data_IF_515262430830
#
_entry.id   IF_515262430830
#
_cell.length_a   1.000
_cell.length_b   1.000
_cell.length_c   1.000
_cell.angle_alpha   90.00
_cell.angle_beta   90.00
_cell.angle_gamma   90.00
#
_symmetry.space_group_name_H-M   'P 1'
#
loop_
_entity.id
_entity.type
_entity.pdbx_description
1 polymer ?
#
# COMPACT_ATOMS: atom_id res chain seq x y z
N UNK A 1 7.51 1.83 -23.30
CA UNK A 1 5.76 2.60 -22.56
C UNK A 1 4.76 3.09 -23.08
N UNK A 2 5.20 3.95 -23.89
CA UNK A 2 4.08 5.05 -24.67
C UNK A 2 3.15 4.62 -24.90
N UNK A 3 3.12 3.13 -25.58
CA UNK A 3 2.34 2.43 -26.42
C UNK A 3 0.90 2.36 -25.60
N UNK A 4 0.56 1.92 -24.99
CA UNK A 4 -0.80 1.52 -23.81
C UNK A 4 -1.32 2.31 -23.83
N UNK A 5 -0.91 3.63 -23.55
CA UNK A 5 -2.12 4.92 -23.08
C UNK A 5 -2.39 5.28 -24.79
N UNK A 6 -1.99 5.78 -25.71
CA UNK A 6 -2.12 5.31 -27.04
C UNK A 6 -3.41 4.78 -27.29
N UNK A 7 -3.12 3.44 -27.09
CA UNK A 7 -4.44 2.14 -27.20
C UNK A 7 -5.74 2.44 -26.80
N UNK A 8 -5.48 3.62 -25.27
CA UNK A 8 -6.50 3.67 -24.55
C UNK A 8 -7.67 4.84 -25.11
N UNK A 9 -6.67 6.07 -25.46
CA UNK A 9 -7.18 7.40 -25.97
C UNK A 9 -7.75 7.31 -27.49
N UNK A 10 -6.93 6.06 -28.47
CA UNK A 10 -7.64 6.34 -29.65
C UNK A 10 -9.20 5.85 -29.59
N UNK A 11 -9.54 4.75 -28.48
CA UNK A 11 -10.84 4.25 -28.23
C UNK A 11 -11.89 5.66 -27.74
N UNK A 12 -11.73 6.66 -27.22
CA UNK A 12 -12.23 8.23 -26.79
C UNK A 12 -12.80 9.06 -28.20
N UNK A 13 -14.06 9.52 -27.81
CA UNK A 13 -14.03 10.90 -28.18
C UNK A 13 -13.18 11.44 -28.73
N UNK A 14 -12.95 12.17 -29.90
CA UNK A 14 -12.01 12.75 -31.11
C UNK A 14 -11.42 13.90 -29.99
N UNK A 15 -12.73 14.76 -29.49
CA UNK A 15 -12.19 15.92 -28.69
C UNK A 15 -11.51 15.71 -27.49
N UNK A 16 -11.69 14.63 -26.75
CA UNK A 16 -11.15 14.14 -25.97
C UNK A 16 -9.76 13.65 -25.76
N UNK A 17 -9.86 12.83 -27.07
CA UNK A 17 -7.92 11.82 -27.73
C UNK A 17 -6.97 13.17 -28.19
N UNK A 18 -7.59 14.37 -28.97
CA UNK A 18 -6.32 15.43 -29.43
C UNK A 18 -6.10 16.40 -27.53
N UNK A 19 -7.09 16.68 -26.43
CA UNK A 19 -6.76 17.68 -25.91
C UNK A 19 -5.52 16.33 -25.03
N UNK A 20 -5.67 14.96 -25.08
CA UNK A 20 -4.77 14.11 -23.75
C UNK A 20 -4.00 13.87 -24.66
N UNK A 21 -3.55 14.08 -26.46
CA UNK A 21 -2.10 13.79 -26.88
C UNK A 21 -1.49 14.79 -26.87
N UNK A 22 -1.76 16.20 -26.44
CA UNK A 22 -0.95 17.46 -26.64
C UNK A 22 -1.06 17.69 -25.55
N UNK A 23 -1.29 17.02 -24.42
CA UNK A 23 -1.40 17.72 -22.79
C UNK A 23 -0.37 17.10 -22.51
N UNK A 24 0.81 18.28 -21.89
CA UNK A 24 2.31 17.73 -21.58
C UNK A 24 2.53 16.85 -19.97
N UNK A 25 1.22 16.82 -19.50
CA UNK A 25 1.18 15.96 -18.32
C UNK A 25 0.70 15.11 -18.47
N UNK A 26 0.56 13.92 -19.41
CA UNK A 26 -0.34 13.10 -20.19
C UNK A 26 0.19 11.65 -19.03
N UNK A 27 1.67 11.35 -18.88
CA UNK A 27 2.44 10.72 -18.28
C UNK A 27 1.77 10.36 -16.75
N UNK A 28 0.87 11.57 -15.84
CA UNK A 28 0.42 11.62 -14.89
C UNK A 28 -0.95 11.49 -14.67
N UNK A 29 -1.64 11.39 -16.12
CA UNK A 29 -3.06 11.26 -16.19
C UNK A 29 -3.67 9.65 -15.45
N UNK A 30 -4.34 9.89 -14.29
CA UNK A 30 -4.66 8.85 -14.04
C UNK A 30 -6.17 7.92 -14.11
N UNK A 31 -7.16 8.57 -14.45
CA UNK A 31 -8.62 8.24 -14.82
C UNK A 31 -9.13 9.09 -15.71
N UNK A 32 -10.18 8.59 -17.08
CA UNK A 32 -10.95 9.60 -17.38
C UNK A 32 -12.27 9.51 -17.11
N UNK A 33 -13.07 10.19 -17.34
CA UNK A 33 -14.88 10.36 -16.92
C UNK A 33 -15.17 10.53 -18.00
N UNK A 34 -16.33 10.16 -18.58
CA UNK A 34 -17.00 10.75 -19.39
C UNK A 34 -18.84 10.49 -19.08
N UNK A 35 -19.24 10.87 -18.60
CA UNK A 35 -20.36 11.19 -17.78
C UNK A 35 -21.49 11.63 -18.82
N UNK A 36 -22.43 11.14 -19.06
CA UNK A 36 -23.94 11.89 -19.58
C UNK A 36 -24.10 13.25 -19.65
N UNK A 37 -23.99 14.05 -20.63
CA UNK A 37 -24.64 15.37 -20.23
C UNK A 37 -23.59 16.66 -18.94
N UNK A 38 -22.41 15.93 -19.24
CA UNK A 38 -21.66 16.62 -18.71
C UNK A 38 -19.95 16.75 -19.50
N UNK A 39 -18.97 17.80 -18.78
CA UNK A 39 -18.06 17.41 -19.85
C UNK A 39 -16.79 16.43 -19.36
N UNK A 40 -15.95 15.91 -20.32
CA UNK A 40 -14.93 14.37 -19.70
C UNK A 40 -14.14 15.51 -19.41
N UNK A 41 -13.94 14.53 -17.60
CA UNK A 41 -13.07 15.16 -17.01
C UNK A 41 -11.84 14.16 -17.11
N UNK A 42 -10.79 14.60 -16.66
CA UNK A 42 -8.96 13.82 -16.36
C UNK A 42 -8.77 13.74 -15.14
N UNK A 43 -8.24 12.72 -14.01
CA UNK A 43 -7.83 13.33 -13.14
C UNK A 43 -6.17 12.62 -13.28
N UNK A 44 -5.15 13.85 -13.18
CA UNK A 44 -4.51 13.99 -12.99
C UNK A 44 -3.82 13.85 -11.50
N UNK A 45 -1.86 13.42 -10.96
CA UNK A 45 -1.63 13.62 -9.78
C UNK A 45 -1.46 15.13 -9.21
N UNK A 46 -1.71 16.12 -10.26
CA UNK A 46 -1.69 17.68 -9.95
C UNK A 46 -3.10 18.13 -9.59
N UNK A 47 -4.27 17.21 -9.90
CA UNK A 47 -5.42 17.22 -9.44
C UNK A 47 -6.90 17.15 -10.85
N UNK A 48 -8.10 17.51 -10.61
CA UNK A 48 -8.84 16.95 -11.60
C UNK A 48 -9.21 18.20 -13.16
N UNK A 49 -8.77 18.22 -14.05
CA UNK A 49 -8.95 18.67 -15.10
C UNK A 49 -10.39 18.75 -16.29
N UNK A 50 -11.27 19.59 -16.60
CA UNK A 50 -11.87 19.10 -17.70
C UNK A 50 -11.05 19.01 -19.38
N UNK A 51 -11.08 17.83 -19.89
CA UNK A 51 -10.58 17.87 -21.36
C UNK A 51 -11.26 18.31 -22.17
N UNK A 52 -12.69 18.53 -22.04
CA UNK A 52 -12.93 19.69 -23.32
C UNK A 52 -14.30 20.79 -22.85
N UNK A 53 -14.55 21.57 -23.38
CA UNK A 53 -15.76 22.36 -22.79
C UNK A 53 -17.32 21.52 -23.96
N UNK A 54 -16.98 20.62 -24.63
CA UNK A 54 -18.32 19.96 -25.68
C UNK A 54 -18.42 19.01 -24.09
N UNK A 55 -19.56 18.87 -24.35
CA UNK A 55 -20.44 18.42 -23.49
C UNK A 55 -20.33 16.81 -24.15
N UNK A 56 -20.31 15.42 -22.74
CA UNK A 56 -20.75 14.22 -23.47
C UNK A 56 -22.02 13.71 -23.86
N UNK A 57 -22.49 13.32 -25.40
CA UNK A 57 -23.59 12.43 -25.67
C UNK A 57 -23.62 11.36 -25.67
N UNK A 58 -24.78 11.05 -26.13
CA UNK A 58 -25.08 9.19 -26.09
C UNK A 58 -24.36 8.48 -27.21
N UNK A 59 -23.85 9.40 -27.84
CA UNK A 59 -22.96 8.96 -29.93
C UNK A 59 -21.68 9.20 -28.66
N UNK A 60 -21.39 9.65 -28.30
CA UNK A 60 -19.82 9.87 -27.73
C UNK A 60 -19.52 8.31 -27.14
N UNK A 61 -20.48 8.26 -26.09
CA UNK A 61 -20.58 6.74 -24.87
C UNK A 61 -20.11 5.47 -25.99
N UNK A 62 -21.57 5.69 -26.95
CA UNK A 62 -21.81 5.13 -27.82
C UNK A 62 -20.55 4.34 -28.62
N UNK A 63 -19.94 5.38 -29.11
CA UNK A 63 -18.49 5.47 -30.17
C UNK A 63 -17.82 4.65 -28.95
N UNK A 64 -17.28 4.77 -28.34
CA UNK A 64 -16.40 4.46 -26.79
C UNK A 64 -16.74 2.96 -26.81
N UNK A 65 -18.16 2.50 -26.55
CA UNK A 65 -18.42 1.35 -26.13
C UNK A 65 -18.16 0.28 -26.86
N UNK A 66 -18.56 0.66 -27.97
CA UNK A 66 -18.65 -0.25 -29.48
C UNK A 66 -16.71 -0.38 -29.62
N UNK A 67 -15.88 0.08 -29.47
CA UNK A 67 -14.72 -0.03 -29.34
C UNK A 67 -13.96 -0.34 -28.22
N UNK A 68 -14.23 -0.56 -27.02
CA UNK A 68 -13.51 -2.05 -26.41
C UNK A 68 -14.51 -2.80 -26.42
N UNK A 69 -13.91 -3.94 -25.29
CA UNK A 69 -14.57 -5.23 -25.18
C UNK A 69 -16.25 -5.76 -24.26
N UNK A 70 -16.46 -6.48 -24.37
CA UNK A 70 -17.87 -6.30 -23.67
C UNK A 70 -17.18 -6.26 -22.12
N UNK A 71 -18.59 -5.67 -21.77
CA UNK A 71 -18.51 -5.47 -20.02
C UNK A 71 -19.17 -7.00 -19.60
N UNK A 72 -18.30 -6.82 -18.23
CA UNK A 72 -18.05 -8.21 -17.84
C UNK A 72 -19.76 -8.09 -16.96
N UNK A 73 -20.00 -9.23 -15.87
CA UNK A 73 -21.10 -8.56 -15.03
C UNK A 73 -21.15 -7.40 -14.12
N UNK A 74 -19.77 -7.78 -13.62
CA UNK A 74 -19.34 -6.54 -12.59
C UNK A 74 -19.31 -5.01 -13.32
N UNK A 75 -19.68 -5.08 -14.66
CA UNK A 75 -19.71 -3.69 -15.44
C UNK A 75 -18.31 -3.05 -15.73
N UNK A 76 -17.10 -4.24 -15.77
CA UNK A 76 -16.00 -3.66 -16.43
C UNK A 76 -15.39 -4.37 -17.90
N UNK A 77 -14.52 -3.66 -18.34
CA UNK A 77 -14.05 -4.06 -19.75
C UNK A 77 -12.48 -3.59 -19.91
N UNK A 78 -12.12 -4.33 -20.43
CA UNK A 78 -10.39 -4.29 -20.59
C UNK A 78 -9.90 -3.82 -22.13
N UNK A 79 -8.86 -3.35 -23.05
CA UNK A 79 -8.41 -3.50 -23.91
C UNK A 79 -7.17 -4.68 -23.91
N UNK A 80 -7.20 -5.17 -25.39
CA UNK A 80 -6.26 -6.09 -25.68
C UNK A 80 -5.24 -5.65 -25.36
N UNK A 81 -3.91 -6.49 -24.48
CA UNK A 81 -2.87 -6.13 -24.46
C UNK A 81 -2.31 -4.79 -23.56
N UNK A 82 -3.62 -4.53 -22.36
CA UNK A 82 -2.79 -3.30 -21.94
C UNK A 82 -3.74 -3.77 -20.32
N UNK A 83 -2.72 -2.58 -19.21
CA UNK A 83 -3.42 -3.09 -18.00
C UNK A 83 -5.03 -1.81 -17.75
N UNK A 84 -5.78 -1.16 -18.92
CA UNK A 84 -6.53 -0.16 -18.54
C UNK A 84 -7.75 -0.99 -18.19
N UNK A 85 -8.45 -0.20 -17.21
CA UNK A 85 -9.79 -1.07 -16.57
C UNK A 85 -10.55 0.19 -16.93
N UNK A 86 -12.00 -0.19 -17.81
CA UNK A 86 -12.79 0.64 -18.22
C UNK A 86 -13.83 -0.07 -17.30
N UNK A 87 -14.52 0.49 -16.51
CA UNK A 87 -15.92 0.88 -15.51
C UNK A 87 -17.04 1.47 -16.25
N UNK A 88 -18.17 1.30 -16.70
CA UNK A 88 -19.32 1.79 -16.96
C UNK A 88 -20.58 1.57 -15.44
N UNK A 89 -21.42 2.70 -15.33
CA UNK A 89 -22.51 2.45 -15.15
C UNK A 89 -23.91 3.03 -15.49
N UNK A 90 -25.23 2.49 -15.10
CA UNK A 90 -26.17 2.35 -16.32
C UNK A 90 -26.88 2.46 -14.92
N UNK A 91 -28.13 3.10 -16.20
CA UNK A 91 -29.14 3.94 -15.41
C UNK A 91 -30.50 2.68 -15.52
N UNK A 92 -31.36 3.03 -14.97
CA UNK A 92 -32.84 2.32 -14.55
C UNK A 92 -33.26 1.46 -15.40
N UNK A 93 -32.87 1.68 -17.08
CA UNK A 93 -33.31 0.52 -18.04
C UNK A 93 -31.93 0.29 -18.31
N UNK A 94 -31.20 0.22 -18.09
CA UNK A 94 -29.55 -0.94 -17.57
C UNK A 94 -28.93 -0.22 -18.90
N UNK A 95 -29.50 1.17 -19.92
CA UNK A 95 -28.15 1.45 -20.41
C UNK A 95 -27.14 2.65 -20.02
N UNK A 96 -26.19 2.34 -20.19
CA UNK A 96 -24.54 3.19 -20.28
C UNK A 96 -24.81 4.85 -19.94
N UNK A 97 -24.66 4.49 -18.77
CA UNK A 97 -24.75 6.92 -18.84
C UNK A 97 -23.49 7.10 -18.27
N UNK A 98 -22.30 6.53 -17.99
CA UNK A 98 -21.21 6.86 -17.78
C UNK A 98 -19.82 5.98 -17.62
N UNK A 99 -18.88 6.28 -18.14
CA UNK A 99 -17.71 5.80 -18.30
C UNK A 99 -16.90 6.25 -17.22
N UNK A 100 -16.07 5.30 -16.56
CA UNK A 100 -14.62 5.72 -15.60
C UNK A 100 -13.50 4.68 -16.62
N UNK A 101 -12.74 5.32 -17.23
CA UNK A 101 -11.47 4.75 -17.94
C UNK A 101 -10.09 4.82 -17.02
N UNK A 102 -10.21 4.12 -16.29
CA UNK A 102 -8.46 4.04 -15.04
C UNK A 102 -7.32 3.22 -16.26
N UNK A 103 -6.40 4.63 -15.92
CA UNK A 103 -4.95 4.06 -16.58
C UNK A 103 -4.51 2.81 -15.79
N UNK A 104 -3.86 1.78 -16.18
CA UNK A 104 -3.32 0.79 -15.62
C UNK A 104 -1.49 1.39 -16.47
N UNK A 105 -1.17 0.89 -15.62
CA UNK A 105 1.21 1.42 -16.02
C UNK A 105 1.25 -0.05 -15.50
N UNK A 106 2.82 -0.31 -16.31
CA UNK A 106 3.70 -1.68 -15.68
C UNK A 106 4.98 -0.94 -15.07
N UNK A 107 5.22 -0.95 -13.94
CA UNK A 107 6.49 -0.42 -13.39
C UNK A 107 7.72 -1.92 -13.49
N UNK A 108 8.95 -1.70 -14.00
CA UNK A 108 9.80 -2.76 -14.08
C UNK A 108 11.02 -2.49 -13.57
N UNK A 109 11.48 -3.50 -12.76
CA UNK A 109 13.08 -3.10 -12.21
C UNK A 109 12.73 -3.43 -10.57
N UNK A 110 11.56 -3.24 -10.06
CA UNK A 110 11.47 -3.39 -8.72
C UNK A 110 11.39 -4.84 -8.10
N UNK A 111 12.08 -6.00 -8.56
CA UNK A 111 11.84 -7.21 -8.47
C UNK A 111 13.65 -7.17 -7.47
N UNK A 112 14.82 -6.40 -8.11
CA UNK A 112 15.89 -6.74 -8.35
C UNK A 112 16.17 -7.09 -6.40
N UNK A 113 15.52 -6.33 -5.84
CA UNK A 113 15.85 -6.55 -4.31
C UNK A 113 15.42 -8.01 -3.78
N UNK A 114 14.13 -8.71 -4.41
CA UNK A 114 13.93 -10.02 -4.28
C UNK A 114 14.16 -10.91 -4.56
N UNK A 115 15.14 -10.99 -6.09
CA UNK A 115 15.52 -11.89 -7.11
C UNK A 115 15.99 -13.45 -6.52
N UNK A 116 16.85 -13.36 -5.55
CA UNK A 116 17.46 -14.12 -4.91
C UNK A 116 16.67 -14.95 -3.99
N UNK A 117 15.38 -14.21 -3.48
CA UNK A 117 14.28 -15.08 -3.29
C UNK A 117 13.53 -16.32 -3.87
N UNK A 118 13.30 -15.50 -5.37
CA UNK A 118 12.74 -16.55 -6.35
C UNK A 118 13.52 -17.38 -6.53
N UNK A 119 14.80 -17.51 -6.86
CA UNK A 119 15.76 -18.22 -7.34
C UNK A 119 15.76 -19.78 -6.37
N UNK A 120 15.51 -19.36 -5.06
CA UNK A 120 15.64 -20.38 -3.76
C UNK A 120 14.14 -21.37 -3.73
N UNK A 121 13.03 -21.18 -4.93
CA UNK A 121 12.09 -22.28 -5.32
C UNK A 121 11.45 -22.64 -3.80
N UNK A 122 11.41 -21.63 -3.01
CA UNK A 122 10.04 -21.43 -1.69
C UNK A 122 9.51 -20.44 -2.28
N UNK A 123 8.46 -21.01 -1.42
CA UNK A 123 6.62 -20.43 -2.14
C UNK A 123 6.75 -19.04 -1.05
N UNK A 124 6.41 -17.95 -1.42
CA UNK A 124 6.47 -16.66 -1.20
C UNK A 124 5.22 -15.89 -1.24
N UNK A 125 4.81 -15.68 0.23
CA UNK A 125 3.41 -14.47 0.58
C UNK A 125 4.08 -13.21 0.79
N UNK A 126 2.67 -12.48 0.14
CA UNK A 126 3.30 -10.64 0.28
C UNK A 126 2.38 -10.23 0.71
N UNK A 127 2.61 -9.45 1.41
CA UNK A 127 1.64 -8.77 2.43
C UNK A 127 1.96 -7.07 2.08
N UNK A 128 0.76 -6.72 2.44
CA UNK A 128 0.65 -5.11 2.18
C UNK A 128 -0.41 -4.78 2.03
N UNK A 129 -0.64 -3.35 2.65
CA UNK A 129 -2.13 -2.37 2.40
C UNK A 129 -2.37 -2.33 0.82
N UNK A 130 -3.48 -2.04 0.70
CA UNK A 130 -4.10 -1.66 -0.34
C UNK A 130 -3.41 -0.81 -1.03
N UNK A 131 -2.87 -0.80 -2.79
CA UNK A 131 -2.38 0.59 -3.13
C UNK A 131 -0.92 0.50 -2.85
N UNK A 132 -0.07 -0.08 -1.99
CA UNK A 132 1.05 -0.30 -1.70
C UNK A 132 1.94 -0.57 -3.02
N UNK A 133 1.45 -1.49 -4.16
CA UNK A 133 2.18 -2.10 -5.53
C UNK A 133 1.90 -3.71 -6.18
N UNK A 134 1.48 -4.05 -4.72
CA UNK A 134 1.41 -5.76 -4.82
C UNK A 134 1.45 -6.40 -6.17
N UNK A 135 0.07 -6.50 -7.01
CA UNK A 135 -0.35 -6.01 -8.38
C UNK A 135 0.85 -5.88 -8.74
N UNK A 136 1.86 -4.87 -9.11
CA UNK A 136 2.73 -4.61 -9.76
C UNK A 136 4.01 -5.25 -9.56
N UNK A 137 4.44 -5.55 -8.51
CA UNK A 137 5.33 -7.00 -7.76
C UNK A 137 4.82 -8.00 -8.32
N UNK A 138 3.63 -8.50 -8.14
CA UNK A 138 3.24 -9.75 -8.65
C UNK A 138 3.86 -10.16 -10.38
N UNK A 139 2.91 -9.00 -10.68
CA UNK A 139 3.08 -8.91 -12.63
C UNK A 139 4.99 -9.10 -13.12
N UNK A 140 5.44 -8.71 -12.22
CA UNK A 140 7.03 -8.44 -12.45
C UNK A 140 7.79 -9.86 -12.24
N UNK A 141 7.39 -9.97 -10.78
CA UNK A 141 7.39 -11.72 -10.86
C UNK A 141 7.50 -12.78 -11.56
N UNK A 142 6.15 -12.78 -12.32
CA UNK A 142 5.45 -13.59 -13.07
C UNK A 142 6.66 -13.67 -14.67
N UNK A 143 6.92 -12.25 -14.71
CA UNK A 143 7.64 -11.82 -15.90
C UNK A 143 9.02 -12.47 -15.64
N UNK A 144 9.71 -12.41 -14.96
CA UNK A 144 10.93 -12.44 -14.02
C UNK A 144 10.74 -14.31 -14.33
N UNK A 145 10.19 -15.25 -13.60
CA UNK A 145 10.21 -16.41 -13.22
C UNK A 145 9.81 -16.72 -14.97
N UNK A 146 8.99 -16.89 -15.50
CA UNK A 146 8.77 -16.91 -17.19
C UNK A 146 9.61 -16.64 -17.64
N UNK A 147 10.04 -15.75 -17.53
CA UNK A 147 11.28 -15.44 -19.30
C UNK A 147 12.32 -15.38 -19.07
N UNK A 148 12.64 -14.83 -17.93
CA UNK A 148 14.36 -15.06 -16.79
C UNK A 148 14.71 -16.39 -16.58
N UNK A 149 14.15 -17.22 -16.00
CA UNK A 149 14.40 -18.46 -15.07
C UNK A 149 13.36 -19.58 -16.05
N UNK A 150 12.90 -19.34 -17.11
CA UNK A 150 12.09 -20.19 -17.78
C UNK A 150 11.10 -21.22 -17.08
N UNK A 151 10.80 -20.49 -16.50
CA UNK A 151 9.40 -21.52 -15.70
C UNK A 151 8.08 -21.78 -16.21
N UNK A 152 7.54 -22.69 -15.87
CA UNK A 152 6.20 -22.82 -16.39
C UNK A 152 5.22 -22.48 -15.16
N UNK A 153 4.88 -20.93 -15.20
CA UNK A 153 4.11 -20.32 -14.33
C UNK A 153 2.89 -20.07 -14.79
N UNK A 154 1.48 -20.48 -13.81
CA UNK A 154 0.43 -20.16 -14.18
C UNK A 154 -0.21 -19.11 -13.06
N UNK A 155 -0.68 -17.90 -13.74
CA UNK A 155 -1.36 -16.61 -12.72
C UNK A 155 -2.84 -16.95 -13.17
N UNK A 156 -3.84 -17.17 -11.52
CA UNK A 156 -4.67 -17.46 -11.02
C UNK A 156 -5.06 -15.56 -11.00
N UNK A 157 -6.05 -15.21 -11.89
CA UNK A 157 -5.59 -13.96 -11.53
C UNK A 157 -7.64 -13.37 -11.52
N UNK A 158 -8.18 -13.36 -10.84
CA UNK A 158 -9.77 -13.25 -10.06
C UNK A 158 -10.19 -12.00 -10.31
N UNK A 159 -9.07 -10.94 -9.89
CA UNK A 159 -9.60 -9.50 -10.17
C UNK A 159 -9.31 -9.07 -12.13
N UNK A 160 -8.65 -9.68 -12.37
CA UNK A 160 -8.25 -9.35 -13.84
C UNK A 160 -7.32 -8.15 -13.38
N UNK A 161 -6.27 -7.87 -12.56
CA UNK A 161 -5.42 -6.73 -12.06
C UNK A 161 -3.73 -6.88 -12.42
N UNK A 162 -3.64 -8.29 -12.17
CA UNK A 162 -2.54 -9.04 -12.76
C UNK A 162 -1.96 -8.87 -14.24
N UNK A 163 -2.91 -9.10 -15.50
CA UNK A 163 -2.85 -9.47 -16.71
C UNK A 163 -3.86 -8.55 -17.65
N UNK A 164 -5.14 -7.93 -17.05
CA UNK A 164 -5.78 -6.87 -17.51
C UNK A 164 -6.80 -6.99 -17.66
N UNK A 165 -8.00 -7.02 -17.88
CA UNK A 165 -9.39 -7.17 -17.84
C UNK A 165 -9.77 -7.75 -19.43
N UNK A 166 -8.72 -7.79 -19.93
CA UNK A 166 -9.10 -8.75 -21.92
C UNK A 166 -8.80 -9.52 -21.85
N UNK A 167 -9.67 -10.63 -22.73
CA UNK A 167 -8.90 -11.98 -22.71
C UNK A 167 -7.68 -12.28 -23.63
N UNK A 168 -6.91 -11.04 -24.11
CA UNK A 168 -5.58 -10.95 -24.57
C UNK A 168 -4.60 -10.43 -23.11
N UNK A 169 -4.01 -11.43 -22.49
CA UNK A 169 -3.27 -11.04 -21.22
C UNK A 169 -2.06 -9.56 -21.94
N UNK A 170 -2.00 -8.28 -21.00
CA UNK A 170 -0.87 -7.54 -21.18
C UNK A 170 0.47 -8.12 -21.14
N UNK A 171 1.31 -7.76 -21.86
CA UNK A 171 2.96 -7.97 -22.02
C UNK A 171 3.50 -8.46 -21.05
N UNK A 172 3.28 -7.78 -19.91
CA UNK A 172 4.17 -7.66 -18.63
C UNK A 172 3.92 -8.65 -18.26
N UNK A 173 3.27 -9.87 -17.93
CA UNK A 173 3.36 -11.17 -17.51
C UNK A 173 3.91 -12.08 -18.45
N UNK A 174 4.93 -11.45 -19.27
CA UNK A 174 5.96 -12.48 -20.40
C UNK A 174 4.95 -13.97 -21.08
N UNK A 175 5.82 -14.54 -20.89
CA UNK A 175 5.46 -16.14 -21.00
C UNK A 175 4.80 -17.17 -20.11
N UNK A 176 4.19 -16.10 -18.92
CA UNK A 176 3.23 -16.75 -18.02
C UNK A 176 1.87 -16.71 -18.63
N UNK A 177 1.32 -18.15 -18.31
CA UNK A 177 -0.29 -18.26 -19.03
C UNK A 177 -1.12 -17.69 -18.00
N UNK A 178 -2.26 -17.19 -17.91
CA UNK A 178 -3.32 -16.26 -17.17
C UNK A 178 -4.40 -17.54 -17.32
N UNK A 179 -4.93 -18.37 -16.17
CA UNK A 179 -6.30 -18.79 -15.81
C UNK A 179 -7.35 -16.98 -15.28
N UNK A 180 -8.48 -17.24 -15.89
CA UNK A 180 -9.06 -15.99 -15.23
C UNK A 180 -10.54 -16.74 -14.34
N UNK A 181 -10.70 -16.14 -13.56
CA UNK A 181 -11.49 -17.04 -12.72
C UNK A 181 -12.79 -15.81 -12.98
N UNK A 182 -13.86 -16.97 -13.16
CA UNK A 182 -14.87 -16.49 -13.81
C UNK A 182 -16.16 -16.22 -12.95
N UNK A 183 -16.04 -16.34 -11.52
CA UNK A 183 -16.47 -15.53 -10.31
C UNK A 183 -15.57 -15.84 -9.03
N UNK A 184 -15.82 -14.83 -8.31
CA UNK A 184 -14.94 -14.67 -7.07
C UNK A 184 -14.78 -16.26 -6.17
N UNK A 185 -15.96 -16.81 -5.82
CA UNK A 185 -16.41 -18.08 -5.20
C UNK A 185 -15.72 -19.23 -5.89
N UNK A 186 -15.45 -18.92 -6.80
CA UNK A 186 -14.80 -20.25 -8.02
C UNK A 186 -13.16 -20.62 -7.75
N UNK A 187 -12.35 -19.13 -7.18
CA UNK A 187 -11.01 -18.89 -7.38
C UNK A 187 -10.34 -20.53 -6.68
N UNK A 188 -10.54 -21.34 -6.09
CA UNK A 188 -10.21 -22.51 -5.23
C UNK A 188 -10.52 -23.61 -5.86
N UNK A 189 -11.64 -23.77 -6.84
CA UNK A 189 -11.57 -24.47 -8.05
C UNK A 189 -10.10 -24.52 -9.34
N UNK A 190 -10.12 -23.80 -9.55
CA UNK A 190 -9.32 -22.87 -10.47
C UNK A 190 -7.79 -22.98 -10.14
N UNK A 191 -7.83 -23.19 -8.63
CA UNK A 191 -6.38 -23.37 -8.38
C UNK A 191 -6.02 -24.30 -8.39
N UNK A 192 -6.84 -25.40 -8.10
CA UNK A 192 -6.71 -27.11 -8.12
C UNK A 192 -7.04 -27.29 -9.83
N UNK A 193 -7.29 -26.78 -10.66
CA UNK A 193 -7.15 -27.34 -11.98
C UNK A 193 -6.16 -26.86 -12.76
N UNK A 194 -5.72 -25.82 -12.29
CA UNK A 194 -4.46 -25.56 -12.91
C UNK A 194 -3.41 -26.49 -12.69
N UNK A 195 -3.15 -27.02 -11.13
CA UNK A 195 -1.85 -27.96 -11.04
C UNK A 195 -2.45 -29.34 -11.79
N UNK A 196 -3.74 -30.09 -11.75
CA UNK A 196 -4.29 -31.34 -12.11
C UNK A 196 -4.08 -31.43 -14.03
N UNK A 197 -4.29 -30.16 -14.46
CA UNK A 197 -4.39 -30.07 -15.81
C UNK A 197 -3.12 -29.55 -16.74
N UNK A 198 -2.73 -28.51 -16.25
CA UNK A 198 -1.40 -27.89 -16.42
C UNK A 198 -0.06 -27.95 -16.49
N UNK A 199 -0.01 -28.60 -15.12
CA UNK A 199 1.77 -29.47 -14.54
C UNK A 199 2.49 -27.65 -14.33
N UNK A 200 2.21 -26.91 -13.88
CA UNK A 200 2.84 -25.81 -13.44
C UNK A 200 4.13 -26.47 -12.58
N UNK A 201 4.85 -25.25 -12.81
CA UNK A 201 6.09 -25.28 -11.51
C UNK A 201 5.54 -23.73 -10.36
N UNK A 202 5.30 -23.16 -11.51
CA UNK A 202 5.02 -21.86 -10.28
C UNK A 202 3.65 -21.58 -10.47
N UNK A 203 2.75 -21.71 -9.10
CA UNK A 203 1.73 -20.96 -9.57
C UNK A 203 1.29 -19.47 -8.79
N UNK A 204 1.04 -18.37 -9.18
CA UNK A 204 0.51 -16.86 -8.61
C UNK A 204 -0.69 -16.59 -8.66
N UNK A 205 -1.11 -16.30 -7.21
CA UNK A 205 -2.13 -16.00 -6.91
C UNK A 205 -2.53 -14.38 -6.92
N UNK A 206 -3.68 -13.63 -7.13
CA UNK A 206 -3.59 -12.51 -6.79
C UNK A 206 -4.06 -12.01 -5.70
N UNK A 207 -5.19 -13.23 -4.98
CA UNK A 207 -5.20 -12.88 -3.35
C UNK A 207 -5.68 -13.96 -2.77
N UNK A 208 -5.35 -14.67 -1.78
CA UNK A 208 -5.77 -15.47 -1.08
C UNK A 208 -6.93 -14.68 0.30
N UNK A 209 -8.19 -14.81 0.41
CA UNK A 209 -8.62 -14.10 1.29
C UNK A 209 -10.00 -15.13 1.89
N UNK A 210 -10.13 -16.82 1.09
CA UNK A 210 -10.98 -17.34 1.53
C UNK A 210 -10.93 -18.56 2.16
N UNK A 211 -11.53 -19.43 3.22
CA UNK A 211 -10.77 -20.88 3.82
C UNK A 211 -10.88 -21.82 2.70
N UNK A 212 -11.67 -21.58 1.87
CA UNK A 212 -11.37 -22.36 0.85
C UNK A 212 -10.34 -21.92 -0.21
N UNK A 213 -10.03 -21.29 -0.63
CA UNK A 213 -8.67 -21.11 -0.89
C UNK A 213 -7.29 -21.02 -0.41
N UNK A 214 -7.75 -21.07 1.15
CA UNK A 214 -6.08 -21.41 1.92
C UNK A 214 -5.89 -22.67 2.09
N UNK A 215 -7.51 -23.34 1.91
CA UNK A 215 -7.36 -25.01 1.86
C UNK A 215 -6.86 -25.42 0.28
N UNK A 216 -7.22 -24.69 -0.83
CA UNK A 216 -6.49 -25.07 -2.05
C UNK A 216 -4.83 -24.84 -2.28
N UNK A 217 -4.48 -23.67 -1.56
CA UNK A 217 -3.18 -23.69 -1.54
C UNK A 217 -2.17 -24.45 -0.58
N UNK A 218 -2.76 -24.52 0.62
CA UNK A 218 -1.81 -26.02 1.32
C UNK A 218 -1.85 -27.35 0.49
N UNK A 219 -2.58 -27.90 -0.15
CA UNK A 219 -2.92 -28.65 -1.03
C UNK A 219 -1.70 -28.63 -2.34
N UNK A 220 -1.82 -27.69 -2.38
CA UNK A 220 -0.73 -27.34 -3.96
C UNK A 220 0.28 -27.41 -3.69
N UNK A 221 0.61 -26.75 -2.31
CA UNK A 221 2.10 -26.93 -1.82
C UNK A 221 2.87 -28.29 -1.11
N UNK A 222 1.35 -29.21 -1.09
CA UNK A 222 1.65 -30.75 -0.19
C UNK A 222 1.93 -31.52 -1.53
N UNK A 223 1.78 -31.10 -2.56
CA UNK A 223 2.01 -31.19 -3.88
C UNK A 223 3.08 -30.92 -4.78
N UNK A 224 3.99 -30.10 -3.81
CA UNK A 224 5.68 -29.58 -4.54
C UNK A 224 5.78 -28.61 -4.96
N UNK A 225 4.52 -27.75 -5.56
CA UNK A 225 4.09 -26.93 -6.69
C UNK A 225 4.70 -25.71 -5.83
N UNK A 226 5.24 -24.58 -6.18
CA UNK A 226 6.00 -23.57 -5.26
C UNK A 226 4.43 -22.35 -5.67
N UNK A 227 4.09 -21.82 -4.55
CA UNK A 227 3.34 -20.66 -4.81
C UNK A 227 3.68 -19.36 -4.16
N UNK A 228 2.82 -18.88 -4.94
CA UNK A 228 3.29 -16.93 -5.38
C UNK A 228 1.82 -16.53 -4.93
N UNK A 229 1.83 -15.62 -3.48
CA UNK A 229 0.19 -15.13 -3.93
C UNK A 229 0.34 -14.27 -2.58
N UNK A 230 -0.90 -13.21 -2.80
CA UNK A 230 -0.83 -12.10 -1.90
C UNK A 230 -2.07 -12.19 -0.71
N UNK A 231 -2.27 -11.86 0.26
CA UNK A 231 -3.04 -11.97 0.96
C UNK A 231 -3.62 -10.47 1.57
N UNK A 232 -4.39 -9.70 2.41
CA UNK A 232 -4.53 -8.88 3.15
C UNK A 232 -4.22 -9.15 4.35
N UNK A 233 -3.41 -7.82 4.97
CA UNK A 233 -2.88 -7.61 6.03
C UNK A 233 -1.69 -7.05 5.70
N UNK A 234 -0.84 -6.00 7.20
CA UNK A 234 0.14 -5.26 6.90
C UNK A 234 1.40 -6.07 7.36
N UNK A 235 1.05 -6.90 8.33
CA UNK A 235 2.54 -7.78 8.92
C UNK A 235 2.14 -8.87 9.35
N UNK A 236 3.02 -10.02 9.65
CA UNK A 236 3.21 -11.18 10.09
C UNK A 236 1.77 -11.64 11.75
N UNK A 237 2.02 -10.15 12.29
CA UNK A 237 1.20 -10.04 13.42
C UNK A 237 -0.30 -10.58 12.91
N UNK A 238 -0.82 -10.18 11.84
CA UNK A 238 -1.89 -9.58 11.61
C UNK A 238 -2.90 -11.20 10.78
N UNK A 239 -1.46 -11.64 9.82
CA UNK A 239 -2.03 -13.23 9.86
C UNK A 239 -2.49 -13.87 11.23
N UNK A 240 -2.01 -14.51 12.49
CA UNK A 240 -1.86 -14.78 13.35
C UNK A 240 -3.07 -14.69 14.12
N UNK A 241 -3.65 -13.35 14.31
CA UNK A 241 -4.81 -12.72 14.73
C UNK A 241 -6.02 -12.90 13.55
N UNK A 242 -6.06 -13.48 12.06
CA UNK A 242 -7.35 -13.97 11.43
C UNK A 242 -6.71 -15.29 11.45
N UNK A 243 -8.17 -15.77 11.73
CA UNK A 243 -8.26 -17.45 12.18
C UNK A 243 -8.65 -18.21 10.15
N UNK A 244 -8.89 -17.12 9.52
CA UNK A 244 -8.82 -18.53 8.34
C UNK A 244 -7.37 -18.06 7.84
N UNK A 245 -6.76 -17.36 7.96
CA UNK A 245 -5.47 -17.23 7.44
C UNK A 245 -4.00 -17.49 7.73
N UNK A 246 -4.57 -18.13 9.45
CA UNK A 246 -3.48 -18.78 10.43
C UNK A 246 -3.04 -20.27 9.74
N UNK A 247 -3.69 -20.57 9.06
CA UNK A 247 -3.57 -21.85 8.54
C UNK A 247 -2.88 -22.01 7.08
N UNK A 248 -2.55 -20.99 6.30
CA UNK A 248 -1.38 -20.16 5.38
C UNK A 248 0.13 -20.60 5.87
N UNK A 249 -0.07 -19.96 7.47
CA UNK A 249 1.21 -20.23 7.92
C UNK A 249 1.57 -21.18 9.19
N UNK A 250 0.33 -22.49 8.72
CA UNK A 250 0.63 -23.58 9.44
C UNK A 250 -0.64 -23.61 10.85
N UNK A 251 -1.68 -22.69 10.67
CA UNK A 251 -2.35 -23.34 11.62
C UNK A 251 -1.99 -22.92 13.16
N UNK A 252 -2.82 -22.09 13.94
CA UNK A 252 -2.34 -21.82 15.32
C UNK A 252 -3.35 -22.56 16.07
N UNK A 253 -3.02 -23.69 16.95
CA UNK A 253 -3.77 -24.51 18.29
C UNK A 253 -3.47 -23.86 19.76
N UNK A 254 -3.99 -24.24 20.66
CA UNK A 254 -3.56 -24.18 22.42
C UNK A 254 -3.70 -25.60 22.55
N UNK A 255 -2.03 -25.59 23.47
CA UNK A 255 -1.42 -27.41 23.59
C UNK A 255 -1.71 -26.89 24.59
N UNK A 256 -2.38 -28.11 25.66
CA UNK A 256 -2.17 -28.21 27.12
C UNK A 256 -0.99 -29.24 27.39
N UNK A 257 0.02 -28.34 27.98
CA UNK A 257 1.03 -28.81 28.26
C UNK A 257 1.17 -30.01 29.96
N UNK A 258 1.50 -31.43 30.35
CA UNK A 258 1.89 -31.60 31.04
C UNK A 258 2.92 -30.20 32.15
N UNK A 259 2.18 -31.00 33.52
CA UNK A 259 2.93 -29.78 34.85
C UNK A 259 4.48 -30.59 34.40
N UNK A 260 5.25 -31.05 34.17
CA UNK A 260 6.38 -31.59 34.21
C UNK A 260 7.22 -31.03 32.96
N UNK A 261 6.49 -30.92 31.69
CA UNK A 261 7.00 -30.10 30.53
C UNK A 261 6.63 -29.14 30.89
N UNK A 262 5.57 -28.61 31.40
CA UNK A 262 5.47 -26.64 31.16
C UNK A 262 6.44 -26.50 32.27
N UNK A 263 7.02 -26.67 33.10
CA UNK A 263 8.23 -26.23 34.47
C UNK A 263 9.40 -26.39 33.66
N UNK A 264 10.04 -27.63 33.11
CA UNK A 264 10.77 -27.70 31.97
C UNK A 264 10.87 -26.35 31.02
N UNK A 265 9.98 -26.26 29.98
CA UNK A 265 9.85 -25.08 29.18
C UNK A 265 9.64 -23.51 30.06
N UNK A 266 9.73 -23.56 31.21
CA UNK A 266 9.21 -22.57 31.79
C UNK A 266 8.28 -21.51 31.31
N UNK A 267 7.37 -22.37 30.91
CA UNK A 267 5.74 -21.74 30.26
C UNK A 267 4.26 -21.93 30.78
N UNK A 268 3.75 -21.53 30.41
CA UNK A 268 2.61 -21.81 31.09
C UNK A 268 1.70 -23.04 30.09
N UNK A 269 0.72 -23.69 31.31
CA UNK A 269 0.04 -25.17 30.77
C UNK A 269 -0.75 -25.12 29.47
N UNK A 270 -0.94 -23.86 29.39
CA UNK A 270 -1.61 -23.72 27.82
C UNK A 270 -0.48 -22.93 27.43
N UNK A 271 -0.48 -23.03 25.64
CA UNK A 271 0.46 -22.08 25.31
C UNK A 271 -0.05 -22.20 23.52
N UNK A 272 0.12 -21.32 23.18
CA UNK A 272 0.28 -21.31 21.64
C UNK A 272 1.39 -22.00 20.72
N UNK A 273 0.51 -23.12 20.13
CA UNK A 273 1.65 -23.76 18.90
C UNK A 273 1.34 -23.70 17.41
N UNK A 274 1.54 -24.05 16.71
CA UNK A 274 1.70 -24.28 15.40
C UNK A 274 1.69 -25.59 14.87
N UNK A 275 0.42 -25.96 14.63
CA UNK A 275 -0.44 -27.01 13.94
C UNK A 275 0.34 -28.28 12.88
N UNK A 276 0.98 -27.57 11.88
CA UNK A 276 1.84 -28.05 10.90
C UNK A 276 2.66 -27.16 10.27
N UNK A 277 3.55 -27.60 9.37
CA UNK A 277 4.31 -26.74 8.59
C UNK A 277 3.33 -25.53 6.95
N UNK A 278 4.23 -24.13 7.34
CA UNK A 278 3.60 -23.63 6.80
C UNK A 278 3.58 -24.33 5.26
N UNK A 279 1.80 -22.91 4.12
CA UNK A 279 2.25 -23.34 3.10
C UNK A 279 2.86 -22.31 2.53
N UNK A 280 3.59 -20.92 2.82
CA UNK A 280 4.56 -20.34 2.45
C UNK A 280 5.68 -20.57 3.16
N UNK A 281 7.21 -20.46 2.77
CA UNK A 281 7.99 -20.25 3.41
C UNK A 281 8.64 -18.86 3.98
N UNK A 282 8.51 -18.09 3.16
CA UNK A 282 8.85 -16.49 2.76
C UNK A 282 7.85 -15.89 2.87
N UNK A 283 7.59 -14.85 3.41
CA UNK A 283 6.88 -14.06 4.16
C UNK A 283 7.69 -12.39 3.67
N UNK A 284 7.22 -11.41 2.77
CA UNK A 284 7.21 -10.23 2.38
C UNK A 284 6.50 -9.42 3.18
N UNK A 285 6.55 -8.83 3.66
CA UNK A 285 5.58 -7.22 4.47
C UNK A 285 6.04 -6.09 2.98
N UNK A 286 5.07 -5.55 2.70
CA UNK A 286 5.29 -4.51 1.90
C UNK A 286 5.08 -2.77 2.67
N UNK A 287 5.94 -2.59 3.45
CA UNK A 287 5.45 -0.92 4.38
C UNK A 287 5.36 -0.11 3.79
N UNK A 288 6.56 0.06 2.56
CA UNK A 288 6.48 1.34 1.72
C UNK A 288 6.74 0.66 0.21
N UNK A 289 6.80 1.56 -0.54
CA UNK A 289 6.71 1.24 -2.07
C UNK A 289 8.57 0.88 -2.20
N UNK A 290 9.37 1.47 -1.21
CA UNK A 290 10.96 1.46 -1.16
C UNK A 290 11.12 0.93 -0.49
N UNK A 291 10.42 -0.23 0.66
CA UNK A 291 11.03 -0.47 2.42
C UNK A 291 10.26 -1.83 1.91
N UNK A 292 10.93 -2.96 2.17
CA UNK A 292 10.11 -3.82 2.56
C UNK A 292 10.57 -4.84 3.63
N UNK A 293 10.27 -5.52 4.67
CA UNK A 293 10.46 -6.23 5.37
C UNK A 293 10.25 -7.91 5.11
N UNK A 294 11.31 -8.37 4.96
CA UNK A 294 11.45 -10.45 4.44
C UNK A 294 11.47 -11.35 6.23
N UNK A 295 10.74 -11.86 5.81
CA UNK A 295 10.83 -13.20 6.78
C UNK A 295 11.50 -14.37 5.78
N UNK A 296 12.93 -14.96 6.21
CA UNK A 296 13.46 -15.95 5.20
C UNK A 296 12.53 -17.35 5.46
N UNK A 297 12.21 -17.85 6.57
CA UNK A 297 11.70 -18.77 7.39
C UNK A 297 10.94 -18.21 8.18
N UNK A 298 9.71 -18.55 8.02
CA UNK A 298 8.05 -17.57 8.44
C UNK A 298 8.19 -18.80 9.51
N UNK A 299 8.10 -19.88 9.64
CA UNK A 299 8.29 -21.40 10.76
C UNK A 299 8.58 -20.47 11.46
N UNK A 300 10.27 -20.61 11.95
CA UNK A 300 10.95 -19.87 13.24
C UNK A 300 10.46 -18.52 13.24
N UNK A 301 10.03 -17.65 12.41
CA UNK A 301 9.57 -16.95 12.89
C UNK A 301 8.11 -16.49 13.67
N UNK A 302 6.98 -17.29 13.37
CA UNK A 302 6.46 -17.67 14.03
C UNK A 302 6.08 -18.15 15.29
N UNK A 303 7.31 -19.46 15.07
CA UNK A 303 7.32 -19.97 16.37
C UNK A 303 8.21 -18.99 17.83
N UNK A 304 9.02 -18.37 17.26
CA UNK A 304 9.91 -17.67 17.93
C UNK A 304 8.63 -15.89 18.54
N UNK A 305 7.62 -15.92 17.48
CA UNK A 305 6.63 -15.12 17.82
C UNK A 305 5.24 -15.51 18.61
N UNK A 306 5.14 -16.56 18.55
CA UNK A 306 4.05 -17.46 19.93
C UNK A 306 5.19 -17.25 21.31
N UNK A 307 6.35 -18.11 20.90
CA UNK A 307 6.92 -18.25 22.51
C UNK A 307 7.38 -16.27 22.97
N UNK A 308 6.52 -16.00 22.30
CA UNK A 308 7.57 -14.09 22.56
C UNK A 308 8.84 -14.02 23.13
N UNK A 309 9.35 -14.48 22.08
CA UNK A 309 11.24 -14.42 21.77
C UNK A 309 11.55 -13.24 20.49
N UNK A 310 12.29 -12.63 20.85
CA UNK A 310 13.04 -11.81 19.73
C UNK A 310 13.45 -12.96 18.78
N UNK A 311 13.48 -12.25 17.26
CA UNK A 311 13.69 -13.46 16.21
C UNK A 311 14.23 -12.02 14.92
N UNK A 312 15.00 -12.50 14.11
CA UNK A 312 16.11 -12.02 13.39
C UNK A 312 14.54 -11.35 11.87
N UNK A 313 14.09 -9.95 11.32
CA UNK A 313 13.70 -10.35 9.73
C UNK A 313 14.97 -9.46 9.30
N UNK A 314 14.74 -9.40 8.40
CA UNK A 314 15.23 -8.25 6.79
C UNK A 314 14.32 -7.13 6.66
N UNK A 315 14.99 -5.88 6.85
CA UNK A 315 14.97 -4.96 5.91
C UNK A 315 15.57 -4.89 4.63
N UNK A 316 14.91 -4.75 3.42
CA UNK A 316 15.45 -4.62 1.98
C UNK A 316 14.88 -3.14 1.72
N UNK A 317 15.45 -2.49 1.14
CA UNK A 317 15.48 -1.21 0.49
C UNK A 317 16.37 -0.49 -0.46
N UNK A 318 15.36 0.13 -1.42
CA UNK A 318 15.94 0.63 -2.36
C UNK A 318 16.51 2.11 -1.92
N UNK A 319 17.86 2.11 -2.64
CA UNK A 319 18.39 4.01 -2.62
C UNK A 319 17.69 4.81 -3.63
N UNK A 320 17.93 6.28 -4.06
CA UNK A 320 17.62 6.61 -5.16
C UNK A 320 19.16 6.64 -6.28
N UNK A 321 20.10 5.72 -5.74
CA UNK A 321 21.09 5.57 -6.50
C UNK A 321 21.24 4.12 -6.81
N UNK A 322 19.62 3.45 -7.20
CA UNK A 322 19.80 2.04 -7.43
C UNK A 322 20.48 1.16 -6.46
N UNK A 323 21.06 1.43 -5.56
CA UNK A 323 21.55 0.42 -4.48
C UNK A 323 20.86 -0.06 -3.91
N UNK A 324 20.62 -1.61 -3.71
CA UNK A 324 20.01 -2.50 -2.81
C UNK A 324 20.73 -2.36 -1.19
N UNK A 325 19.80 -2.28 -0.40
CA UNK A 325 20.57 -1.78 1.13
C UNK A 325 19.81 -3.35 1.73
N UNK A 326 20.69 -4.09 2.14
CA UNK A 326 20.19 -5.45 3.03
C UNK A 326 20.44 -5.06 5.05
N UNK A 327 19.58 -4.71 5.45
CA UNK A 327 19.56 -4.96 6.56
C UNK A 327 18.89 -5.71 7.76
N UNK A 328 19.95 -6.56 8.67
CA UNK A 328 19.15 -7.44 9.70
C UNK A 328 18.48 -6.78 10.71
N UNK A 329 17.26 -6.74 11.26
CA UNK A 329 16.48 -6.39 12.13
C UNK A 329 16.40 -7.16 13.32
N UNK A 330 16.70 -6.92 14.58
CA UNK A 330 15.68 -7.34 15.29
C UNK A 330 15.24 -7.42 16.14
N UNK A 331 13.74 -8.53 16.13
CA UNK A 331 12.40 -8.12 16.65
C UNK A 331 12.60 -7.70 18.22
N UNK A 332 11.92 -6.70 18.54
CA UNK A 332 12.07 -6.42 19.99
C UNK A 332 11.09 -7.22 21.07
N UNK A 333 11.24 -8.30 21.96
CA UNK A 333 10.35 -9.17 22.36
C UNK A 333 9.51 -8.34 23.21
N UNK A 334 7.99 -8.49 23.13
CA UNK A 334 6.97 -7.56 23.66
C UNK A 334 6.61 -8.23 25.28
N UNK A 335 7.58 -9.26 25.95
CA UNK A 335 7.10 -9.03 27.28
C UNK A 335 8.38 -9.05 28.10
N UNK A 336 8.23 -8.38 28.94
CA UNK A 336 8.48 -8.30 30.59
C UNK A 336 9.16 -6.94 30.88
N UNK A 337 8.92 -5.65 30.08
CA UNK A 337 9.11 -4.43 30.67
C UNK A 337 7.45 -3.77 30.67
N UNK A 338 6.33 -4.36 30.61
CA UNK A 338 4.92 -3.41 30.83
C UNK A 338 4.44 -3.46 31.88
N UNK A 339 5.08 -4.57 32.98
CA UNK A 339 4.43 -4.47 33.85
C UNK A 339 5.34 -4.26 35.14
N UNK A 340 6.54 -4.94 35.03
CA UNK A 340 7.39 -4.77 36.15
C UNK A 340 8.18 -3.37 36.08
N UNK A 341 8.34 -2.71 34.96
CA UNK A 341 8.77 -1.62 34.73
C UNK A 341 8.28 -0.25 34.88
N UNK A 342 6.95 -0.85 34.98
CA UNK A 342 5.86 0.61 35.18
C UNK A 342 6.23 0.93 37.03
N UNK A 343 5.72 -0.38 37.66
CA UNK A 343 6.00 -0.12 39.29
C UNK A 343 7.42 0.45 39.50
N UNK A 344 8.48 -0.64 39.00
CA UNK A 344 9.97 -0.20 39.27
C UNK A 344 10.27 1.45 38.98
N UNK A 345 9.64 1.99 37.91
CA UNK A 345 10.20 3.41 37.18
C UNK A 345 9.31 4.26 37.80
N UNK A 346 8.14 4.03 38.77
CA UNK A 346 7.49 4.95 39.49
C UNK A 346 8.45 5.62 40.76
N UNK A 347 9.62 4.81 41.34
CA UNK A 347 10.66 5.13 42.47
C UNK A 347 11.84 5.72 42.44
N UNK A 348 12.78 5.99 40.76
CA UNK A 348 13.96 5.85 40.82
C UNK A 348 13.65 6.59 39.79
N UNK A 349 13.66 7.44 38.82
CA UNK A 349 13.87 8.23 37.86
C UNK A 349 13.29 9.97 37.59
N UNK A 350 14.31 10.27 38.56
CA UNK A 350 14.30 12.13 38.39
C UNK A 350 15.27 12.15 37.49
N UNK A 351 16.59 11.53 37.63
CA UNK A 351 18.25 11.43 36.73
C UNK A 351 17.72 10.92 35.29
N UNK A 352 17.51 9.60 35.49
CA UNK A 352 17.83 9.18 34.08
C UNK A 352 16.62 9.73 32.86
N UNK A 353 15.59 10.44 33.19
CA UNK A 353 14.46 11.18 32.50
C UNK A 353 15.10 12.41 32.03
N UNK A 354 16.15 12.72 32.07
CA UNK A 354 16.75 14.17 31.87
C UNK A 354 17.99 13.83 31.19
N UNK A 355 18.39 13.15 31.14
CA UNK A 355 19.09 12.33 30.00
C UNK A 355 18.20 12.19 28.64
N UNK A 356 17.92 11.14 28.80
CA UNK A 356 17.21 10.59 27.70
C UNK A 356 16.02 11.37 26.81
N UNK A 357 15.37 12.71 27.88
CA UNK A 357 14.98 13.98 27.41
C UNK A 357 15.94 14.36 26.53
N UNK A 358 16.91 14.62 26.85
CA UNK A 358 18.29 15.49 26.15
C UNK A 358 18.43 14.71 24.72
N UNK A 359 18.51 13.62 24.78
CA UNK A 359 19.56 12.81 23.65
C UNK A 359 18.19 12.24 22.53
N UNK A 360 17.20 12.53 23.14
CA UNK A 360 15.75 12.70 22.42
C UNK A 360 14.88 14.05 21.74
N UNK A 361 15.29 15.18 22.46
CA UNK A 361 15.28 16.64 22.28
C UNK A 361 16.33 16.88 21.08
N UNK A 362 17.35 16.40 21.21
CA UNK A 362 18.64 16.64 20.05
C UNK A 362 18.51 16.23 18.78
N UNK A 363 17.38 14.54 19.11
CA UNK A 363 17.54 14.03 17.63
C UNK A 363 16.17 14.54 17.15
N UNK A 364 15.08 15.21 17.88
CA UNK A 364 14.13 15.63 17.17
C UNK A 364 13.93 17.15 16.89
N UNK A 365 14.80 17.77 17.76
CA UNK A 365 14.72 18.99 17.02
C UNK A 365 14.61 19.83 15.75
N UNK A 366 14.95 18.81 14.68
CA UNK A 366 15.48 19.04 13.44
C UNK A 366 13.61 18.78 12.34
N UNK A 367 12.81 18.75 13.24
CA UNK A 367 11.20 18.35 12.98
C UNK A 367 10.17 18.81 13.74
N UNK A 368 10.58 19.35 15.02
CA UNK A 368 9.12 20.56 15.90
C UNK A 368 8.88 21.51 15.51
N UNK A 369 8.50 21.76 15.06
CA UNK A 369 7.32 23.41 14.73
C UNK A 369 7.43 24.22 16.20
N UNK A 370 8.22 25.46 16.40
CA UNK A 370 7.91 25.86 17.55
C UNK A 370 6.94 27.11 16.91
N UNK A 371 5.42 27.56 17.39
CA UNK A 371 4.53 27.99 16.67
C UNK A 371 4.41 29.05 17.82
N UNK A 372 4.86 30.36 17.54
CA UNK A 372 4.21 31.33 18.44
C UNK A 372 3.12 32.05 17.98
N UNK A 373 1.77 31.82 18.35
CA UNK A 373 0.11 32.28 17.88
C UNK A 373 -0.29 33.60 18.52
N UNK A 374 -0.27 34.14 17.15
CA UNK A 374 -0.50 35.94 18.18
C UNK A 374 -2.03 35.96 17.39
N UNK A 375 -3.22 36.55 18.35
CA UNK A 375 -4.34 36.79 18.07
C UNK A 375 -5.00 35.24 17.39
N UNK A 376 -4.97 34.59 18.01
CA UNK A 376 -5.39 32.77 17.29
C UNK A 376 -5.67 32.22 18.61
N UNK A 377 -6.08 31.02 18.59
CA UNK A 377 -6.77 30.26 19.82
C UNK A 377 -6.42 29.09 19.18
N UNK A 378 -5.32 28.67 20.08
CA UNK A 378 -4.70 27.41 20.11
C UNK A 378 -5.45 26.16 20.21
N UNK A 379 -6.31 26.13 20.31
CA UNK A 379 -7.58 25.44 20.39
C UNK A 379 -7.79 24.50 18.74
N UNK A 380 -8.08 25.67 18.02
CA UNK A 380 -8.24 25.61 16.61
C UNK A 380 -6.79 25.30 15.56
N UNK A 381 -6.10 25.89 16.40
CA UNK A 381 -4.49 25.89 15.83
C UNK A 381 -3.93 24.31 16.22
N UNK A 382 -4.41 23.77 16.95
CA UNK A 382 -4.21 22.15 17.86
C UNK A 382 -5.14 21.21 16.48
N UNK A 383 -6.16 21.29 16.39
CA UNK A 383 -6.76 20.80 16.01
C UNK A 383 -6.24 20.32 14.03
N UNK A 384 -5.87 21.85 13.85
CA UNK A 384 -5.21 21.67 12.07
C UNK A 384 -3.99 21.17 12.49
N UNK A 385 -3.28 21.08 12.89
CA UNK A 385 -1.84 20.74 12.98
C UNK A 385 -2.10 19.25 13.17
N UNK A 386 -2.74 18.96 14.41
CA UNK A 386 -2.63 17.26 14.77
C UNK A 386 -2.91 16.80 12.91
N UNK A 387 -4.66 17.06 12.52
CA UNK A 387 -5.30 16.59 11.39
C UNK A 387 -4.24 16.46 10.38
N UNK A 388 -3.16 17.62 10.17
CA UNK A 388 -1.81 17.61 9.37
C UNK A 388 -0.97 16.41 9.37
N UNK A 389 -0.84 16.10 10.89
CA UNK A 389 0.40 15.11 11.38
C UNK A 389 1.54 15.66 11.51
N UNK A 390 1.37 16.90 12.04
CA UNK A 390 2.56 17.89 12.48
C UNK A 390 3.02 18.24 13.13
N UNK A 391 4.04 17.96 14.34
CA UNK A 391 4.84 17.18 15.06
C UNK A 391 4.86 19.16 15.28
N UNK A 392 4.53 19.50 16.57
CA UNK A 392 4.50 21.32 17.20
C UNK A 392 4.61 21.31 18.53
N UNK A 393 4.63 22.24 18.91
CA UNK A 393 4.42 23.02 20.16
C UNK A 393 4.88 24.31 19.94
N UNK A 394 3.10 25.19 21.32
CA UNK A 394 3.51 26.05 21.41
C UNK A 394 4.04 27.41 22.10
N UNK A 395 4.45 28.40 22.33
CA UNK A 395 5.48 29.11 22.71
C UNK A 395 4.79 30.66 23.18
N UNK A 396 4.89 30.88 24.41
CA UNK A 396 4.59 32.34 24.60
C UNK A 396 6.06 33.41 24.53
N UNK A 397 6.88 32.59 24.20
CA UNK A 397 7.97 33.50 24.11
C UNK A 397 8.44 33.56 22.38
N UNK A 398 8.45 35.04 21.90
CA UNK A 398 9.14 35.06 20.69
C UNK A 398 10.01 34.48 20.20
N UNK A 399 11.05 34.31 21.04
CA UNK A 399 12.58 34.29 20.82
C UNK A 399 12.88 32.81 20.76
N UNK A 400 11.74 31.75 21.12
CA UNK A 400 11.67 30.66 21.43
C UNK A 400 10.73 29.87 20.05
N UNK A 401 10.33 31.19 19.28
CA UNK A 401 9.07 30.36 18.01
C UNK A 401 10.59 30.16 17.04
N UNK A 402 9.83 29.42 16.39
CA UNK A 402 10.11 28.99 14.58
C UNK A 402 10.05 29.67 13.70
N UNK A 403 8.29 29.85 14.03
CA UNK A 403 7.50 30.98 13.55
C UNK A 403 6.28 31.68 14.29
N UNK A 404 5.48 32.78 13.54
CA UNK A 404 4.56 33.52 13.97
C UNK A 404 3.57 33.30 13.45
N UNK A 405 2.31 32.38 13.68
CA UNK A 405 1.45 32.66 12.92
C UNK A 405 0.27 33.62 13.45
N UNK A 406 -0.42 34.73 12.73
CA UNK A 406 -1.39 35.35 13.26
C UNK A 406 -2.86 36.09 12.16
N UNK A 407 -3.43 36.96 12.76
CA UNK A 407 -4.34 37.54 11.77
C UNK A 407 -3.67 38.55 11.24
N UNK A 408 -3.81 38.90 9.70
CA UNK A 408 -3.56 40.06 9.16
C UNK A 408 -3.65 41.62 9.65
N UNK A 409 -4.99 41.42 10.51
CA UNK A 409 -5.66 43.03 10.76
C UNK A 409 -4.94 43.30 11.82
N UNK A 410 -4.27 42.33 12.91
CA UNK A 410 -3.66 42.51 13.63
C UNK A 410 -1.89 42.47 14.19
N UNK A 411 -1.65 41.65 13.07
CA UNK A 411 -0.25 41.86 12.74
C UNK A 411 0.41 43.41 12.02
N UNK A 412 -0.56 43.95 11.04
CA UNK A 412 -0.36 45.08 10.65
C UNK A 412 -0.55 46.40 11.77
N UNK A 413 -1.11 45.78 12.51
CA UNK A 413 -1.48 47.00 13.75
C UNK A 413 0.01 46.90 15.19
N UNK A 414 0.50 46.21 14.67
CA UNK A 414 1.79 45.83 15.57
C UNK A 414 3.05 46.03 14.95
N UNK A 415 3.70 47.27 15.18
CA UNK A 415 4.88 47.38 14.60
C UNK A 415 6.10 46.73 15.73
N UNK A 416 5.68 46.11 16.64
CA UNK A 416 6.81 45.76 18.01
C UNK A 416 7.05 44.50 17.48
N UNK A 417 5.98 43.94 17.22
CA UNK A 417 5.88 42.38 16.66
C UNK A 417 7.02 42.19 15.18
N UNK A 418 6.30 43.09 14.28
CA UNK A 418 7.91 43.37 12.97
C UNK A 418 8.84 43.52 13.30
N UNK A 419 8.93 44.19 14.11
CA UNK A 419 10.60 44.84 14.65
C UNK A 419 11.12 43.58 15.56
N UNK A 420 10.73 43.14 16.16
CA UNK A 420 10.79 41.62 16.85
C UNK A 420 11.28 40.14 16.04
N UNK A 421 10.13 40.46 14.92
CA UNK A 421 10.21 38.98 14.12
C UNK A 421 11.92 39.44 12.95
N UNK A 422 11.60 40.35 12.42
CA UNK A 422 13.04 41.16 11.96
C UNK A 422 14.38 40.59 12.71
N UNK A 423 14.17 41.05 13.99
CA UNK A 423 15.76 41.33 15.03
C UNK A 423 16.03 39.40 15.38
N UNK A 424 14.99 38.87 15.28
CA UNK A 424 15.16 37.56 15.68
C UNK A 424 15.06 36.53 14.54
N UNK A 425 14.76 37.39 13.33
CA UNK A 425 14.54 36.38 12.36
C UNK A 425 13.92 35.07 12.11
N UNK A 426 12.61 35.79 12.40
CA UNK A 426 11.45 34.48 12.43
C UNK A 426 10.81 35.15 11.75
N UNK A 427 10.40 34.17 10.39
CA UNK A 427 9.01 34.40 9.94
C UNK A 427 7.42 34.48 10.23
N UNK A 428 6.42 35.67 9.55
CA UNK A 428 5.57 35.68 9.87
C UNK A 428 4.45 35.23 9.18
N UNK A 429 3.82 34.33 9.45
CA UNK A 429 2.56 33.93 8.73
C UNK A 429 1.15 34.08 8.53
N UNK A 430 0.39 35.64 7.95
CA UNK A 430 -0.52 36.17 8.16
C UNK A 430 -1.72 35.47 7.55
N UNK A 431 -2.99 35.36 8.21
CA UNK A 431 -4.20 34.65 7.55
C UNK A 431 -5.02 35.75 7.23
N UNK A 432 -6.24 35.54 6.51
CA UNK A 432 -7.45 36.53 6.79
C UNK A 432 -8.32 36.64 7.49
N UNK A 433 -8.39 35.23 7.60
CA UNK A 433 -9.86 34.79 8.17
C UNK A 433 -9.49 33.70 9.27
N UNK A 434 -9.91 33.09 10.15
CA UNK A 434 -9.78 32.19 11.23
C UNK A 434 -10.65 30.86 10.51
N UNK A 435 -10.39 30.54 9.68
CA UNK A 435 -11.23 28.88 9.53
C UNK A 435 -9.96 27.96 8.61
N UNK A 436 -10.44 26.46 9.00
CA UNK A 436 -10.17 25.39 8.70
C UNK A 436 -8.68 25.51 7.47
N UNK A 437 -9.55 25.76 6.42
CA UNK A 437 -8.87 26.31 5.09
C UNK A 437 -7.86 26.63 4.81
N UNK A 438 -7.94 28.22 5.74
CA UNK A 438 -6.84 28.88 5.56
C UNK A 438 -5.53 28.38 5.97
N UNK A 439 -5.94 27.74 7.18
CA UNK A 439 -4.89 27.03 8.59
C UNK A 439 -4.00 26.05 7.65
N UNK A 440 -5.10 25.21 6.94
CA UNK A 440 -4.52 24.02 6.16
C UNK A 440 -3.64 24.38 4.80
N UNK A 441 -3.82 25.01 4.44
CA UNK A 441 -3.32 26.04 3.14
C UNK A 441 -2.11 26.44 3.68
N UNK A 442 -2.29 27.37 4.91
CA UNK A 442 -0.75 27.87 4.98
C UNK A 442 0.06 27.01 5.85
N UNK A 443 0.04 25.67 6.60
CA UNK A 443 0.66 24.41 7.09
C UNK A 443 1.23 23.59 6.29
N UNK A 444 0.80 23.69 4.88
CA UNK A 444 1.01 22.80 3.56
C UNK A 444 2.06 23.65 2.79
N UNK A 445 2.25 24.77 2.89
CA UNK A 445 2.83 25.43 2.61
C UNK A 445 4.68 25.73 2.97
N UNK A 446 4.01 25.55 4.51
CA UNK A 446 5.62 25.77 5.51
C UNK A 446 5.69 23.94 5.69
N UNK A 447 5.65 22.77 5.47
CA UNK A 447 5.82 21.85 5.53
C UNK A 447 6.66 21.33 4.35
#
# INVERSE_FOLDING_TARGET
>A
MTNDLEKLIDKLPFFVYDYIKSHIYKDHLIEIILDLGRRPEGRFRTGPEYLSKKIISWQDLDYTTKRISKFSNENRAGIKRTLHRISCFRNRQFTINGLTCRIGRSIFGTISVIRDLLESRQSILILGKPGVGKTTIIREIARILADDLEKRVIIIDTSNEIAGDSDVPHLGIGRARRMQVCMTDCQHKVMIEAVENHMPEIIIIDEIGTDLEVLAARTIAEKGVQLIGTTHGDCLDSLIKNPFLTNLIGGIEYVTLSDEEAKRRKTQKIILERKSYPAFEILIEINHQNSWTVHEDVKSSIDFLLRNKSFIKQIRSFSITEKIQIRSQQTRSNNALSLKNQIYLKKNNWTFRNQLRQNILIKLKSRILIIYPYSLSNNLLKEVLIKMGITFMFTNEIKKASIIVGLKKHIRKNLTLTKLSIKFNIPIYSINSINYYQLTRLFSKIN
#
